data_IF_800101741016
#
_entry.id   IF_800101741016
#
_cell.length_a   1.000
_cell.length_b   1.000
_cell.length_c   1.000
_cell.angle_alpha   90.00
_cell.angle_beta   90.00
_cell.angle_gamma   90.00
#
_symmetry.space_group_name_H-M   'P 1'
#
loop_
_entity.id
_entity.type
_entity.pdbx_description
1 polymer ?
#
# COMPACT_ATOMS: atom_id res chain seq x y z
N UNK A 1 -13.24 -6.83 -4.52
CA UNK A 1 -14.06 -6.44 -5.66
C UNK A 1 -15.76 -6.47 -5.44
N UNK A 2 -16.58 -5.51 -6.21
CA UNK A 2 -18.14 -5.63 -5.64
C UNK A 2 -18.93 -6.78 -6.08
N UNK A 3 -17.86 -7.37 -7.27
CA UNK A 3 -18.73 -9.30 -7.17
C UNK A 3 -18.82 -10.15 -6.37
N UNK A 4 -17.22 -9.67 -5.02
CA UNK A 4 -17.72 -11.13 -4.00
C UNK A 4 -18.56 -10.47 -3.44
N UNK A 5 -18.16 -9.27 -2.86
CA UNK A 5 -19.46 -8.51 -2.12
C UNK A 5 -20.68 -8.44 -2.12
N UNK A 6 -21.47 -8.71 -3.46
CA UNK A 6 -22.53 -8.99 -4.07
C UNK A 6 -23.01 -10.69 -3.44
N UNK A 7 -22.15 -11.47 -3.93
CA UNK A 7 -22.30 -12.80 -3.90
C UNK A 7 -22.13 -12.92 -1.81
N UNK A 8 -21.63 -12.47 -1.68
CA UNK A 8 -21.79 -12.65 -0.26
C UNK A 8 -23.16 -12.41 0.40
N UNK A 9 -23.65 -11.87 0.11
CA UNK A 9 -25.14 -11.09 0.27
C UNK A 9 -26.01 -12.07 -0.12
N UNK A 10 -25.78 -12.89 -1.02
CA UNK A 10 -26.71 -13.86 -1.65
C UNK A 10 -26.46 -15.02 -0.96
N UNK A 11 -25.28 -15.48 -0.52
CA UNK A 11 -25.40 -16.72 -0.34
C UNK A 11 -25.32 -17.03 1.00
N UNK A 12 -25.57 -18.40 1.64
CA UNK A 12 -25.87 -19.05 2.90
C UNK A 12 -24.42 -18.79 3.47
N UNK A 13 -24.44 -18.60 5.02
CA UNK A 13 -23.35 -19.27 5.81
C UNK A 13 -22.14 -20.50 5.66
N UNK A 14 -22.63 -21.33 4.69
CA UNK A 14 -21.46 -22.91 4.12
C UNK A 14 -20.85 -22.05 3.19
N UNK A 15 -21.16 -21.16 2.60
CA UNK A 15 -20.15 -20.79 1.47
C UNK A 15 -19.18 -20.21 1.71
N UNK A 16 -17.40 -20.56 1.68
CA UNK A 16 -16.51 -19.61 2.69
C UNK A 16 -16.24 -18.61 1.36
N UNK A 17 -16.02 -17.12 2.01
CA UNK A 17 -15.60 -16.00 1.13
C UNK A 17 -14.75 -15.62 1.71
N UNK A 18 -13.31 -15.68 0.93
CA UNK A 18 -12.08 -14.90 1.24
C UNK A 18 -12.60 -13.40 1.31
N UNK A 19 -12.18 -12.92 2.34
CA UNK A 19 -12.80 -11.16 2.49
C UNK A 19 -11.75 -10.92 3.42
N UNK A 20 -10.65 -9.89 2.76
CA UNK A 20 -9.43 -9.67 3.76
C UNK A 20 -10.42 -8.07 4.61
N UNK A 21 -11.95 -7.47 4.44
CA UNK A 21 -12.65 -6.20 4.79
C UNK A 21 -12.65 -6.31 6.15
N UNK A 22 -13.67 -7.75 6.37
CA UNK A 22 -14.27 -7.75 7.69
C UNK A 22 -13.85 -9.13 7.83
N UNK A 23 -13.51 -9.28 8.98
CA UNK A 23 -13.03 -10.52 10.10
C UNK A 23 -14.54 -10.92 10.68
N UNK A 24 -14.58 -11.97 10.43
CA UNK A 24 -15.44 -13.31 11.05
C UNK A 24 -15.40 -13.92 12.99
N UNK A 25 -16.15 -14.07 13.14
CA UNK A 25 -15.68 -14.43 14.59
C UNK A 25 -15.83 -13.44 15.89
N UNK A 26 -15.75 -11.87 15.32
CA UNK A 26 -16.29 -10.94 15.91
C UNK A 26 -17.55 -10.80 16.91
N UNK A 27 -17.69 -10.97 17.98
CA UNK A 27 -18.67 -10.79 19.13
C UNK A 27 -19.32 -9.63 19.53
N UNK A 28 -20.38 -9.48 19.20
CA UNK A 28 -21.23 -8.21 19.14
C UNK A 28 -20.32 -7.06 19.88
N UNK A 29 -19.23 -7.39 20.89
CA UNK A 29 -18.41 -6.58 21.70
C UNK A 29 -17.34 -6.42 21.18
N UNK A 30 -17.07 -6.77 19.70
CA UNK A 30 -15.83 -6.68 19.15
C UNK A 30 -14.90 -7.45 19.36
N UNK A 31 -14.93 -8.51 20.48
CA UNK A 31 -13.78 -9.27 21.15
C UNK A 31 -13.53 -10.28 19.63
N UNK A 32 -12.18 -10.51 19.77
CA UNK A 32 -11.59 -11.66 18.63
C UNK A 32 -11.72 -12.77 19.50
N UNK A 33 -12.51 -13.63 18.64
CA UNK A 33 -12.55 -14.92 19.39
C UNK A 33 -11.87 -16.29 18.87
N UNK A 34 -11.69 -15.94 17.50
CA UNK A 34 -10.70 -17.02 16.83
C UNK A 34 -9.76 -16.51 16.43
N UNK A 35 -8.48 -17.30 15.25
CA UNK A 35 -7.65 -17.58 14.53
C UNK A 35 -8.10 -16.38 13.33
N UNK A 36 -7.14 -15.87 12.47
CA UNK A 36 -8.02 -14.61 11.21
C UNK A 36 -8.16 -15.45 10.39
N UNK A 37 -7.86 -16.50 10.21
CA UNK A 37 -7.93 -17.87 9.24
C UNK A 37 -9.82 -18.30 9.03
N UNK A 38 -9.96 -18.50 10.45
CA UNK A 38 -11.48 -19.14 10.74
C UNK A 38 -12.44 -17.54 10.75
N UNK A 39 -11.71 -16.36 11.11
CA UNK A 39 -12.75 -15.05 10.99
C UNK A 39 -12.76 -14.59 9.64
N UNK A 40 -11.99 -14.64 8.42
CA UNK A 40 -12.14 -14.32 7.26
C UNK A 40 -12.84 -15.00 6.43
N UNK A 41 -13.37 -16.24 7.15
CA UNK A 41 -14.20 -17.16 5.50
C UNK A 41 -15.99 -16.85 5.81
N UNK A 42 -16.49 -17.31 7.11
CA UNK A 42 -17.73 -16.96 7.09
C UNK A 42 -17.94 -15.74 6.43
N UNK A 43 -19.71 -16.07 6.01
CA UNK A 43 -20.26 -14.83 5.08
C UNK A 43 -20.94 -14.37 6.44
N UNK A 44 -21.34 -14.84 7.71
CA UNK A 44 -21.71 -14.19 8.56
C UNK A 44 -20.95 -12.37 9.08
N UNK A 45 -19.56 -12.54 8.80
CA UNK A 45 -19.30 -11.00 8.68
C UNK A 45 -20.22 -9.82 8.11
N UNK A 46 -20.89 -9.85 6.96
CA UNK A 46 -21.48 -9.40 6.39
C UNK A 46 -22.86 -9.05 7.13
N UNK A 47 -23.23 -9.47 8.38
CA UNK A 47 -24.44 -9.74 8.36
C UNK A 47 -23.97 -8.29 9.30
N UNK A 48 -25.93 -7.51 9.63
CA UNK A 48 -25.88 -5.94 10.17
C UNK A 48 -25.46 -6.21 11.58
N UNK A 49 -25.13 -6.93 12.57
CA UNK A 49 -24.88 -6.89 13.46
C UNK A 49 -22.96 -6.83 13.81
N UNK A 50 -22.57 -7.10 12.64
CA UNK A 50 -21.04 -7.24 12.77
C UNK A 50 -20.43 -6.11 12.23
N UNK A 51 -21.16 -5.22 11.62
CA UNK A 51 -20.43 -4.44 10.56
C UNK A 51 -20.22 -2.93 11.53
N UNK A 52 -20.32 -2.68 12.65
CA UNK A 52 -20.33 -1.72 13.57
C UNK A 52 -19.11 -2.39 14.29
N UNK A 53 -19.28 -3.20 14.35
CA UNK A 53 -17.36 -3.81 15.03
C UNK A 53 -16.48 -3.85 14.15
N UNK A 54 -16.69 -3.67 12.90
CA UNK A 54 -15.69 -4.17 12.23
C UNK A 54 -15.09 -2.94 11.22
N UNK A 55 -16.22 -1.92 11.21
CA UNK A 55 -16.01 -0.26 10.87
C UNK A 55 -15.95 0.24 12.07
N UNK A 56 -14.76 -0.15 12.88
CA UNK A 56 -14.40 1.59 13.71
C UNK A 56 -13.49 2.75 13.51
N UNK A 57 -13.86 2.59 12.06
CA UNK A 57 -13.03 4.00 11.55
C UNK A 57 -14.01 4.56 10.90
N UNK A 58 -13.91 5.72 11.08
CA UNK A 58 -15.04 6.72 10.56
C UNK A 58 -16.42 6.60 10.41
N UNK A 59 -17.02 6.52 11.24
CA UNK A 59 -18.51 6.80 11.37
C UNK A 59 -19.52 7.92 10.68
N UNK A 60 -18.80 8.95 10.37
CA UNK A 60 -19.33 9.70 9.21
C UNK A 60 -19.49 9.85 7.43
N UNK A 61 -20.31 9.89 6.96
CA UNK A 61 -20.31 10.41 5.80
C UNK A 61 -19.99 8.92 4.90
N UNK A 62 -19.39 9.23 3.75
CA UNK A 62 -19.11 8.11 2.79
C UNK A 62 -18.29 7.43 2.82
N UNK A 63 -16.87 7.15 4.46
CA UNK A 63 -16.26 5.96 4.53
C UNK A 63 -16.60 4.63 5.24
N UNK A 64 -17.96 4.42 4.86
CA UNK A 64 -18.47 3.07 5.29
C UNK A 64 -17.99 1.66 4.10
N UNK A 65 -17.57 1.01 4.38
CA UNK A 65 -17.46 -0.51 3.95
C UNK A 65 -15.94 -0.74 3.19
N UNK A 66 -15.86 -1.35 1.89
CA UNK A 66 -15.12 -1.80 1.34
C UNK A 66 -14.43 -0.57 0.61
N UNK A 67 -14.58 0.28 0.66
CA UNK A 67 -14.16 1.85 0.37
C UNK A 67 -13.22 2.89 1.17
N UNK A 68 -13.90 2.65 2.50
CA UNK A 68 -13.81 3.42 3.53
C UNK A 68 -12.00 3.57 3.53
N UNK A 69 -11.11 4.59 3.82
CA UNK A 69 -10.18 4.92 3.51
C UNK A 69 -9.50 5.02 2.15
N UNK A 70 -10.08 4.97 0.73
CA UNK A 70 -9.74 5.45 -0.70
C UNK A 70 -9.90 6.32 -0.91
N UNK A 71 -9.99 7.41 -0.04
CA UNK A 71 -10.16 8.67 -0.39
C UNK A 71 -8.65 9.34 -1.50
N UNK A 72 -7.74 8.47 -0.84
CA UNK A 72 -6.31 8.95 -1.77
C UNK A 72 -6.46 9.83 -3.49
N UNK A 73 -5.43 10.04 -3.25
CA UNK A 73 -5.64 10.93 -5.27
C UNK A 73 -4.42 9.73 -5.86
N UNK A 74 -5.74 9.16 -6.40
CA UNK A 74 -5.53 8.09 -7.38
C UNK A 74 -4.11 8.30 -8.29
N UNK A 75 -2.93 7.22 -8.44
CA UNK A 75 -1.99 6.95 -9.38
C UNK A 75 -2.34 7.70 -10.56
N UNK A 76 -1.64 8.27 -11.37
CA UNK A 76 -1.82 9.32 -12.44
C UNK A 76 -0.52 8.05 -13.83
N UNK A 77 -1.09 8.28 -14.76
CA UNK A 77 0.21 7.67 -15.59
C UNK A 77 0.97 8.19 -16.50
N UNK A 78 2.14 7.66 -17.06
CA UNK A 78 3.04 8.77 -17.96
C UNK A 78 2.22 9.73 -18.80
N UNK A 79 2.47 10.88 -18.21
CA UNK A 79 2.15 12.17 -19.02
C UNK A 79 3.50 12.60 -19.55
N UNK A 80 3.40 13.02 -20.91
CA UNK A 80 4.38 14.02 -21.84
C UNK A 80 4.06 15.16 -21.05
N UNK A 81 5.20 16.03 -20.91
CA UNK A 81 4.70 17.26 -20.32
C UNK A 81 5.93 18.32 -20.67
N UNK A 82 6.13 18.04 -22.26
CA UNK A 82 6.49 18.86 -23.47
C UNK A 82 5.74 20.56 -23.13
N UNK A 83 4.31 20.25 -23.48
CA UNK A 83 3.47 21.56 -23.50
C UNK A 83 3.12 22.05 -22.01
N UNK A 84 3.17 23.40 -22.09
CA UNK A 84 2.23 24.03 -20.92
C UNK A 84 0.79 23.12 -20.04
N UNK A 85 0.27 23.03 -21.19
CA UNK A 85 -1.13 22.12 -20.52
C UNK A 85 -0.78 21.19 -19.99
N UNK A 86 -0.08 20.21 -20.59
CA UNK A 86 0.76 19.06 -20.20
C UNK A 86 1.08 19.04 -18.78
N UNK A 87 1.89 19.71 -18.33
CA UNK A 87 2.64 20.51 -17.19
C UNK A 87 1.51 20.59 -16.48
N UNK A 88 0.81 21.26 -16.66
CA UNK A 88 -0.42 21.74 -15.73
C UNK A 88 -1.46 20.46 -15.35
N UNK A 89 -1.57 19.52 -16.05
CA UNK A 89 -2.62 18.35 -16.23
C UNK A 89 -1.50 17.79 -14.34
N UNK A 90 -0.42 17.82 -14.94
CA UNK A 90 0.80 16.99 -13.36
C UNK A 90 0.68 17.83 -12.21
N UNK A 91 0.65 19.25 -12.29
CA UNK A 91 0.73 20.24 -11.36
C UNK A 91 -0.61 20.22 -10.63
N UNK A 92 -2.03 19.85 -11.60
CA UNK A 92 -3.13 19.72 -10.77
C UNK A 92 -3.40 18.19 -10.32
N UNK A 93 -2.87 17.61 -10.65
CA UNK A 93 -2.72 16.48 -9.76
C UNK A 93 -2.43 15.99 -8.48
N UNK A 94 -1.11 16.88 -8.46
CA UNK A 94 -0.01 17.06 -7.22
C UNK A 94 -0.73 17.39 -6.40
N UNK A 95 -1.41 18.70 -6.59
CA UNK A 95 -2.12 20.04 -5.83
C UNK A 95 -3.22 18.52 -5.39
N UNK A 96 -3.51 18.13 -5.97
CA UNK A 96 -4.95 17.12 -5.29
C UNK A 96 -4.66 15.67 -4.47
N UNK A 97 -3.28 16.14 -4.22
CA UNK A 97 -2.72 14.59 -2.89
C UNK A 97 -2.97 15.19 -1.59
N UNK A 98 -3.74 14.64 -0.88
CA UNK A 98 -4.20 15.25 0.50
C UNK A 98 -3.26 13.83 1.50
N UNK A 99 -2.74 14.86 2.36
CA UNK A 99 -1.97 13.65 3.51
C UNK A 99 -3.13 13.02 4.31
N UNK A 100 -2.90 11.50 3.93
CA UNK A 100 -3.49 11.23 5.04
C UNK A 100 -3.31 9.82 5.28
N UNK A 101 -3.66 8.54 6.27
CA UNK A 101 -3.23 6.96 6.75
C UNK A 101 -1.90 7.17 6.78
N UNK A 102 -1.44 5.91 6.78
CA UNK A 102 -0.22 5.02 7.20
C UNK A 102 1.18 5.79 6.12
N UNK A 103 2.43 5.59 6.58
CA UNK A 103 3.46 5.84 5.08
C UNK A 103 3.52 4.69 4.54
N UNK A 104 3.76 4.35 3.73
CA UNK A 104 4.40 2.86 3.42
C UNK A 104 5.24 3.70 1.59
N UNK A 105 6.51 4.10 1.80
CA UNK A 105 7.46 4.10 0.93
C UNK A 105 7.36 2.87 -0.58
N UNK A 106 7.77 1.95 0.48
CA UNK A 106 7.91 0.68 -0.57
C UNK A 106 6.54 0.27 -1.34
N UNK A 107 5.04 0.59 -1.04
CA UNK A 107 4.69 0.50 -2.13
C UNK A 107 4.41 1.54 -3.15
N UNK A 108 4.67 2.76 -2.73
CA UNK A 108 4.51 3.68 -3.57
C UNK A 108 5.79 3.81 -4.86
N UNK A 109 6.75 2.90 -4.35
CA UNK A 109 7.93 3.05 -4.86
C UNK A 109 7.95 2.17 -6.00
N UNK A 110 7.16 1.07 -5.72
CA UNK A 110 6.68 -0.35 -6.62
C UNK A 110 5.85 0.28 -7.29
N UNK A 111 4.93 0.96 -7.03
CA UNK A 111 3.94 1.96 -8.60
C UNK A 111 4.03 2.55 -9.47
N UNK A 112 5.52 3.46 -8.72
CA UNK A 112 6.25 4.11 -9.54
C UNK A 112 6.62 3.37 -10.50
N UNK A 113 7.56 2.47 -10.05
CA UNK A 113 8.22 1.43 -10.91
C UNK A 113 7.28 1.03 -11.94
N UNK A 114 6.02 -0.01 -11.69
CA UNK A 114 5.05 -0.09 -12.65
C UNK A 114 4.64 0.70 -13.60
N UNK A 115 4.93 1.88 -13.42
CA UNK A 115 4.56 2.95 -14.52
C UNK A 115 5.61 3.49 -15.49
N UNK A 116 7.27 2.71 -15.00
CA UNK A 116 7.56 2.81 -15.78
C UNK A 116 8.26 1.43 -17.25
N UNK A 117 7.17 0.36 -16.50
CA UNK A 117 6.96 -0.67 -17.35
C UNK A 117 6.46 -0.53 -18.69
N UNK A 118 7.16 -1.46 -19.66
CA UNK A 118 6.65 -1.71 -20.92
C UNK A 118 5.30 -3.12 -20.73
N UNK A 119 5.03 -3.23 -19.38
CA UNK A 119 4.45 -4.66 -18.63
C UNK A 119 2.82 -3.99 -18.34
N UNK A 120 1.82 -5.21 -18.14
CA UNK A 120 0.68 -4.83 -17.33
C UNK A 120 1.41 -3.93 -16.15
N UNK A 121 0.10 -3.25 -15.20
CA UNK A 121 -1.38 -2.68 -15.53
C UNK A 121 -0.87 -1.63 -16.53
N UNK A 122 -0.05 -1.17 -16.47
CA UNK A 122 -0.02 0.65 -17.40
C UNK A 122 0.39 0.21 -18.77
N UNK A 123 1.85 -0.25 -19.03
CA UNK A 123 2.14 -0.70 -20.35
C UNK A 123 2.99 0.72 -20.89
N UNK A 124 3.07 1.17 -20.18
CA UNK A 124 3.23 3.17 -20.82
C UNK A 124 4.71 3.33 -20.85
N UNK A 125 5.48 2.30 -20.18
CA UNK A 125 7.09 2.54 -20.28
C UNK A 125 7.70 2.30 -21.20
N UNK A 126 9.03 2.68 -22.11
CA UNK A 126 8.92 2.54 -23.36
C UNK A 126 10.07 0.66 -22.73
N UNK A 127 9.76 -0.11 -23.80
CA UNK A 127 10.50 -1.34 -23.61
C UNK A 127 12.23 -1.34 -24.15
N UNK A 128 13.11 -1.40 -22.59
CA UNK A 128 14.04 -1.34 -22.92
C UNK A 128 15.09 -2.11 -24.11
N UNK A 129 14.68 -2.91 -24.70
CA UNK A 129 14.89 -4.31 -25.60
C UNK A 129 15.16 -3.35 -27.52
N UNK A 130 14.02 -2.59 -27.11
CA UNK A 130 14.25 -1.64 -28.83
C UNK A 130 15.37 -0.42 -28.63
N UNK A 131 15.28 -0.12 -30.04
CA UNK A 131 15.95 0.96 -30.07
C UNK A 131 16.17 2.35 -29.32
N UNK A 132 14.16 2.99 -29.06
CA UNK A 132 14.18 3.42 -28.59
C UNK A 132 14.13 3.40 -27.10
N UNK A 133 14.28 2.29 -26.28
CA UNK A 133 14.56 2.17 -24.98
C UNK A 133 15.61 2.25 -24.90
N UNK A 134 16.39 1.68 -25.57
CA UNK A 134 17.97 1.78 -25.33
C UNK A 134 18.79 3.65 -25.30
N UNK A 135 17.94 3.97 -26.05
CA UNK A 135 17.84 5.36 -25.82
C UNK A 135 17.00 6.52 -24.35
N UNK A 136 16.79 5.64 -23.92
CA UNK A 136 15.37 6.33 -22.63
C UNK A 136 16.55 6.01 -21.33
N UNK A 137 16.38 6.81 -20.54
CA UNK A 137 16.59 6.89 -19.28
C UNK A 137 15.27 6.79 -18.70
N UNK A 138 15.31 6.02 -17.59
CA UNK A 138 13.69 5.29 -16.20
C UNK A 138 14.82 6.03 -15.31
N UNK A 139 13.88 7.60 -14.58
CA UNK A 139 13.83 7.69 -13.83
C UNK A 139 12.89 7.72 -12.24
N UNK A 140 13.16 6.92 -10.98
CA UNK A 140 12.28 7.49 -9.90
C UNK A 140 12.55 8.68 -9.47
N UNK A 141 11.56 9.52 -9.20
CA UNK A 141 12.13 10.36 -7.66
C UNK A 141 11.28 10.27 -6.72
N UNK A 142 11.94 9.59 -5.89
CA UNK A 142 11.25 9.06 -4.88
C UNK A 142 11.63 10.75 -3.28
N UNK A 143 10.16 10.91 -2.70
CA UNK A 143 10.31 11.95 -1.84
C UNK A 143 9.03 11.61 -0.85
N UNK A 144 9.72 11.38 0.59
CA UNK A 144 8.89 11.06 1.65
C UNK A 144 9.91 12.57 2.58
N UNK A 145 8.61 12.18 3.64
CA UNK A 145 8.53 13.41 4.80
C UNK A 145 8.70 12.65 5.84
N UNK A 146 8.83 11.28 6.26
CA UNK A 146 8.55 10.38 7.52
C UNK A 146 9.18 8.65 6.89
N UNK A 147 8.65 8.62 8.29
CA UNK A 147 9.19 6.80 8.30
C UNK A 147 7.92 6.23 8.02
N UNK A 148 8.21 4.82 7.20
CA UNK A 148 7.38 3.93 7.28
C UNK A 148 6.53 3.48 8.31
N UNK A 149 5.35 3.34 8.04
CA UNK A 149 4.53 3.22 9.06
C UNK A 149 3.44 2.15 8.92
N UNK A 150 3.04 1.18 9.88
CA UNK A 150 1.72 0.12 9.84
C UNK A 150 1.30 -0.19 11.16
N UNK A 151 0.78 1.11 11.49
CA UNK A 151 -0.09 1.50 12.84
C UNK A 151 -1.24 -0.11 13.31
N UNK A 152 -1.68 -0.49 14.60
CA UNK A 152 -2.66 -0.31 14.98
C UNK A 152 -3.54 0.31 15.59
N UNK A 153 -4.60 -0.73 15.05
CA UNK A 153 -6.09 0.10 15.50
C UNK A 153 -6.98 -0.73 16.78
N UNK A 154 -7.29 0.60 17.24
CA UNK A 154 -8.62 -0.24 18.65
C UNK A 154 -9.41 -1.10 17.57
N UNK A 155 -9.57 -1.72 16.64
CA UNK A 155 -10.45 -2.42 15.51
C UNK A 155 -10.40 -3.85 16.08
N UNK A 156 -11.23 -4.78 15.53
CA UNK A 156 -11.35 -6.65 15.69
C UNK A 156 -9.68 -6.79 15.29
N UNK A 157 -9.30 -6.63 14.35
CA UNK A 157 -7.82 -6.83 13.41
C UNK A 157 -6.67 -6.36 14.34
N UNK A 158 -7.40 -5.61 15.15
CA UNK A 158 -5.83 -4.82 16.05
C UNK A 158 -4.66 -4.30 14.92
N UNK A 159 -5.39 -3.34 14.03
CA UNK A 159 -4.15 -3.01 12.70
C UNK A 159 -5.11 -2.24 11.35
N UNK A 160 -4.34 -1.19 10.95
CA UNK A 160 -4.82 -0.82 9.73
C UNK A 160 -4.99 -1.93 8.48
N UNK A 161 -5.78 -1.82 7.47
CA UNK A 161 -5.61 -1.99 6.37
C UNK A 161 -4.89 -1.71 5.39
N UNK A 162 -3.93 -2.07 4.69
CA UNK A 162 -2.55 -1.95 4.15
C UNK A 162 -2.35 -2.56 2.70
N UNK A 163 -2.03 -1.56 1.89
CA UNK A 163 -1.44 -2.69 0.81
C UNK A 163 -0.79 -4.35 1.11
N UNK A 164 -0.87 -4.78 2.30
CA UNK A 164 0.07 -6.16 2.50
C UNK A 164 -1.52 -6.86 3.36
N UNK A 165 -2.87 -5.74 3.39
CA UNK A 165 -4.12 -6.44 3.94
C UNK A 165 -3.48 -5.97 5.41
N UNK A 166 -4.58 -7.02 6.47
CA UNK A 166 -4.42 -6.72 7.86
C UNK A 166 -3.29 -7.69 8.23
N UNK A 167 -2.39 -7.21 9.79
CA UNK A 167 -1.28 -7.55 9.83
C UNK A 167 -1.41 -9.19 10.02
N UNK A 168 -2.55 -9.35 10.95
CA UNK A 168 -2.80 -10.96 11.13
C UNK A 168 -2.75 -12.02 9.52
N UNK A 169 -2.76 -11.58 8.60
CA UNK A 169 -3.16 -12.38 7.35
C UNK A 169 -1.74 -12.58 6.99
N UNK A 170 -1.03 -12.55 8.01
CA UNK A 170 0.52 -12.45 7.74
C UNK A 170 1.43 -12.11 6.31
N UNK A 171 1.06 -10.94 5.76
CA UNK A 171 0.98 -11.00 4.14
C UNK A 171 2.80 -10.47 4.19
N UNK A 172 2.99 -8.95 5.76
CA UNK A 172 4.21 -8.31 5.68
C UNK A 172 4.69 -9.32 6.48
N UNK A 173 6.01 -9.65 6.34
CA UNK A 173 6.85 -10.34 6.44
C UNK A 173 8.36 -9.59 6.80
N UNK A 174 9.23 -9.83 7.87
CA UNK A 174 10.19 -9.45 8.37
C UNK A 174 11.32 -9.69 7.20
N UNK A 175 12.86 -9.24 7.32
CA UNK A 175 13.52 -9.48 6.35
C UNK A 175 14.40 -11.36 6.08
N UNK A 176 14.01 -11.57 7.25
CA UNK A 176 13.85 -13.05 7.43
C UNK A 176 12.87 -14.17 6.63
N UNK A 177 11.96 -13.44 6.30
CA UNK A 177 10.44 -13.79 6.01
C UNK A 177 9.76 -14.52 6.79
N UNK A 178 9.78 -14.55 8.32
CA UNK A 178 8.67 -13.98 9.33
C UNK A 178 7.68 -13.44 9.33
N UNK A 179 6.50 -14.11 9.11
CA UNK A 179 4.93 -13.52 9.06
C UNK A 179 4.96 -12.62 10.17
N UNK A 180 4.84 -11.01 10.63
CA UNK A 180 4.35 -10.09 11.49
C UNK A 180 2.75 -10.68 11.73
N UNK A 181 2.80 -10.23 12.96
CA UNK A 181 1.70 -10.31 13.91
C UNK A 181 0.85 -9.44 14.45
N UNK A 182 -0.56 -9.60 15.00
CA UNK A 182 -0.97 -8.31 15.39
C UNK A 182 -0.16 -8.18 16.67
N UNK A 183 0.76 -8.77 17.57
CA UNK A 183 1.41 -8.80 18.76
C UNK A 183 2.58 -7.97 17.95
N UNK A 184 3.31 -7.92 16.97
CA UNK A 184 4.47 -7.49 16.58
C UNK A 184 4.51 -6.02 16.57
N UNK A 185 5.90 -5.47 17.36
CA UNK A 185 5.86 -3.83 17.44
C UNK A 185 6.00 -2.92 16.33
N UNK A 186 5.18 -1.78 16.48
CA UNK A 186 5.82 -0.55 15.25
C UNK A 186 6.84 -0.77 14.67
N UNK A 187 8.12 -0.95 15.27
CA UNK A 187 9.63 -1.28 14.63
C UNK A 187 9.46 -2.53 14.16
N UNK A 188 9.03 -3.38 14.75
CA UNK A 188 9.14 -4.25 13.48
C UNK A 188 8.58 -4.65 12.60
N UNK A 189 7.23 -3.60 12.46
CA UNK A 189 6.30 -3.31 11.27
C UNK A 189 7.06 -2.84 10.42
N UNK A 190 7.30 -1.50 10.94
CA UNK A 190 8.13 -0.30 10.19
C UNK A 190 9.20 -1.09 9.57
N UNK A 191 10.24 -1.73 10.41
CA UNK A 191 11.92 -2.03 9.25
C UNK A 191 11.41 -3.61 8.22
N UNK A 192 9.96 -4.30 8.82
CA UNK A 192 9.48 -4.72 7.63
C UNK A 192 9.41 -4.44 6.34
N UNK A 193 9.09 -3.26 6.27
CA UNK A 193 8.24 -2.31 5.11
C UNK A 193 9.56 -1.85 4.62
N UNK A 194 10.59 -1.19 5.33
CA UNK A 194 12.10 -0.98 4.80
C UNK A 194 12.50 -2.01 4.07
N UNK A 195 12.40 -3.46 4.54
CA UNK A 195 13.08 -4.34 4.35
C UNK A 195 12.91 -4.81 2.88
N UNK A 196 11.37 -4.28 2.50
CA UNK A 196 10.52 -4.40 1.59
C UNK A 196 10.85 -3.03 0.30
N UNK A 197 10.89 -2.08 0.73
CA UNK A 197 11.16 -0.35 -0.14
C UNK A 197 13.26 -0.93 -0.40
N UNK A 198 14.17 -1.60 0.74
CA UNK A 198 14.83 -1.86 0.44
C UNK A 198 15.40 -2.54 -1.39
N UNK A 199 14.52 -3.84 -0.91
CA UNK A 199 14.14 -5.27 -1.77
C UNK A 199 13.85 -4.17 -3.21
N UNK A 200 12.76 -3.34 -3.26
CA UNK A 200 12.32 -2.46 -4.53
C UNK A 200 13.40 -1.44 -5.18
N UNK A 201 13.92 -1.13 -4.40
CA UNK A 201 14.91 -0.07 -4.89
C UNK A 201 16.06 -1.06 -5.50
N UNK A 202 16.69 -1.76 -4.98
CA UNK A 202 17.74 -3.32 -5.25
C UNK A 202 17.18 -3.28 -6.57
N UNK A 203 15.99 -3.99 -7.49
CA UNK A 203 15.57 -4.68 -7.67
C UNK A 203 15.13 -3.53 -9.14
N UNK A 204 14.84 -2.12 -8.85
CA UNK A 204 14.63 -1.17 -9.78
C UNK A 204 15.97 -0.66 -10.18
N UNK A 205 17.41 -1.08 -9.76
CA UNK A 205 18.52 -0.14 -10.02
C UNK A 205 19.05 -1.19 -11.15
N UNK A 206 18.94 -2.26 -10.51
CA UNK A 206 19.20 -3.94 -10.75
C UNK A 206 18.61 -3.71 -12.79
N UNK A 207 17.93 -3.47 -13.14
CA UNK A 207 16.90 -2.98 -14.18
C UNK A 207 17.22 -1.53 -14.45
N UNK A 208 18.33 -0.97 -14.39
CA UNK A 208 18.90 0.47 -15.19
C UNK A 208 18.33 1.47 -15.06
N UNK A 209 17.26 1.46 -13.46
CA UNK A 209 16.18 2.52 -13.50
C UNK A 209 17.06 3.68 -12.12
N UNK A 210 17.54 4.99 -12.55
CA UNK A 210 18.05 5.85 -11.56
C UNK A 210 17.06 6.46 -10.63
N UNK A 211 16.98 6.42 -9.37
CA UNK A 211 16.96 6.61 -8.25
C UNK A 211 17.39 8.15 -7.53
N UNK A 212 16.41 9.27 -7.36
CA UNK A 212 16.85 10.36 -6.31
C UNK A 212 15.91 9.88 -5.61
N UNK A 213 16.73 10.23 -4.31
CA UNK A 213 15.82 10.04 -3.43
C UNK A 213 16.13 11.57 -2.21
N UNK A 214 14.91 12.15 -1.94
CA UNK A 214 14.55 13.51 -1.27
C UNK A 214 13.58 13.27 0.00
N UNK A 215 14.60 13.37 0.97
CA UNK A 215 13.79 13.19 2.53
C UNK A 215 13.33 14.74 2.78
N UNK A 216 12.46 15.22 3.60
CA UNK A 216 11.87 16.48 3.65
C UNK A 216 11.81 15.70 5.50
N UNK A 217 13.10 16.52 6.48
CA UNK A 217 12.40 16.73 7.84
C UNK A 217 12.83 14.86 8.32
N UNK A 218 13.04 14.08 7.70
CA UNK A 218 12.78 12.64 7.74
C UNK A 218 14.34 12.39 8.96
N UNK A 219 13.75 11.42 9.59
CA UNK A 219 14.56 11.01 10.37
C UNK A 219 15.79 10.11 10.45
N UNK A 220 16.80 10.27 10.93
CA UNK A 220 17.84 9.44 11.09
C UNK A 220 17.96 7.93 10.21
N UNK A 221 17.05 7.43 10.83
CA UNK A 221 16.33 5.98 10.20
C UNK A 221 16.62 5.98 8.56
N UNK A 222 15.46 7.11 8.14
CA UNK A 222 14.99 7.09 7.52
C UNK A 222 15.86 7.57 6.31
N UNK A 223 16.40 8.52 6.57
CA UNK A 223 17.75 9.25 6.38
C UNK A 223 18.67 7.85 5.34
N UNK A 224 18.93 6.86 6.22
CA UNK A 224 19.91 5.65 5.95
C UNK A 224 18.88 5.07 4.72
N UNK A 225 17.64 4.42 5.24
CA UNK A 225 17.11 3.87 3.83
C UNK A 225 16.83 4.68 2.39
N UNK A 226 16.79 6.26 2.55
CA UNK A 226 16.50 6.99 1.08
C UNK A 226 17.99 6.88 0.28
N UNK A 227 19.19 6.86 1.32
CA UNK A 227 20.08 6.65 0.96
C UNK A 227 20.73 5.44 0.55
N UNK A 228 20.67 4.71 0.97
CA UNK A 228 20.57 3.22 0.31
C UNK A 228 19.74 3.14 -1.01
N UNK A 229 18.67 3.42 -0.69
CA UNK A 229 17.74 3.60 -2.00
C UNK A 229 18.12 4.23 -3.28
N UNK A 230 19.10 5.41 -3.17
CA UNK A 230 19.15 6.31 -3.96
C UNK A 230 20.44 5.38 -5.28
N UNK A 231 19.93 6.07 -6.34
CA UNK A 231 21.42 4.80 -6.85
C UNK A 231 22.48 5.08 -6.64
N UNK A 232 23.12 6.76 -6.63
CA UNK A 232 24.43 6.80 -5.73
C UNK A 232 24.19 7.98 -4.39
N UNK A 233 24.89 7.90 -3.83
CA UNK A 233 24.70 8.89 -2.69
C UNK A 233 24.21 10.70 -2.98
N UNK A 234 25.09 10.89 -4.13
CA UNK A 234 25.00 12.51 -4.55
C UNK A 234 23.53 12.46 -5.49
N UNK A 235 22.72 11.16 -5.27
CA UNK A 235 21.47 11.42 -5.73
C UNK A 235 20.43 11.25 -4.37
N UNK A 236 20.79 11.40 -3.41
CA UNK A 236 20.08 11.54 -2.02
C UNK A 236 20.12 13.22 -2.05
N UNK A 237 18.97 14.09 -1.17
CA UNK A 237 18.80 15.49 -0.65
C UNK A 237 18.19 15.30 0.66
#
# INVERSE_FOLDING_TARGET
STTRYRDARTQNTSYPIENNWLPDGVSPSGTLTTAWATRSTPIAKYGTSNKNNVLSVAKTGTDYGPNAGCGLTNLMRLTNVRTTTQRDLVKAKLGQMIADGNTNVAMGLAWGWHTLSNNAPFADGVDPATTAGKKTTKVIVLLTDGDNTNDTYNNPNNSAYTGYGYIGQGRLKNASGTALTTSSTATNRRDAIDSREKLVCDNAKAKGVQIYAIGVGVSSHSKTILQDCATKLDMYY
#
